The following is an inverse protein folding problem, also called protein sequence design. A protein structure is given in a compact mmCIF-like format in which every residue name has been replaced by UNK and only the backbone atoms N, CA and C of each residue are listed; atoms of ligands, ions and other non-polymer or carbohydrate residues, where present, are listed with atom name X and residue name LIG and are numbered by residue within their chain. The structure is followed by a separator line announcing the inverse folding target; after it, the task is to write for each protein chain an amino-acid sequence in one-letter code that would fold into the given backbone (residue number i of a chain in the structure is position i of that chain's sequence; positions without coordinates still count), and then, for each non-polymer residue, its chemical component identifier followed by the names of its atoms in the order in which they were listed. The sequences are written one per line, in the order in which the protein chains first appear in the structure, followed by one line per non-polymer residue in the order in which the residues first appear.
data_IF_701467566626
#
_entry.id   IF_701467566626
#
_cell.length_a   1.000
_cell.length_b   1.000
_cell.length_c   1.000
_cell.angle_alpha   90.00
_cell.angle_beta   90.00
_cell.angle_gamma   90.00
#
_symmetry.space_group_name_H-M   'P 1'
#
loop_
_entity.id
_entity.type
_entity.pdbx_description
1 polymer ?
#
# COMPACT_ATOMS: atom_id res chain seq x y z
N UNK A 1 -4.64 -23.94 81.55
CA UNK A 1 -3.21 -22.78 82.07
C UNK A 1 -3.03 -22.87 80.14
N UNK A 2 -3.44 -21.75 79.52
CA UNK A 2 -2.99 -21.54 78.18
C UNK A 2 -1.70 -20.51 78.41
N UNK A 3 -1.06 -20.88 77.55
CA UNK A 3 0.59 -20.07 77.55
C UNK A 3 0.38 -19.38 75.77
N UNK A 4 -0.03 -18.09 76.34
CA UNK A 4 0.19 -17.49 74.80
C UNK A 4 1.63 -16.84 74.02
N UNK A 5 1.90 -17.45 73.21
CA UNK A 5 3.25 -16.81 72.76
C UNK A 5 3.26 -15.86 71.74
N UNK A 6 3.81 -14.61 72.11
CA UNK A 6 4.12 -13.57 71.11
C UNK A 6 5.28 -13.67 70.34
N UNK A 7 4.99 -13.48 68.94
CA UNK A 7 5.22 -13.40 67.96
C UNK A 7 5.80 -11.94 67.65
N UNK A 8 7.36 -11.85 67.83
CA UNK A 8 7.74 -10.31 67.48
C UNK A 8 8.05 -10.25 66.03
N UNK A 9 7.17 -9.97 65.14
CA UNK A 9 7.83 -9.55 63.94
C UNK A 9 8.82 -8.18 63.75
N UNK A 10 10.39 -8.60 63.61
CA UNK A 10 11.18 -7.34 63.35
C UNK A 10 10.66 -7.41 61.61
N UNK A 11 10.39 -6.61 61.43
CA UNK A 11 9.99 -5.77 59.86
C UNK A 11 11.71 -4.88 59.12
N UNK A 12 12.57 -5.40 59.12
CA UNK A 12 13.79 -4.94 58.16
C UNK A 12 13.36 -3.94 56.74
N UNK A 13 13.51 -2.86 57.39
CA UNK A 13 13.05 -1.91 55.80
C UNK A 13 14.53 -1.41 55.73
N UNK A 14 14.26 -2.43 54.42
CA UNK A 14 15.83 -1.58 53.93
C UNK A 14 15.35 -0.16 52.76
N UNK A 15 15.88 0.91 53.19
CA UNK A 15 15.75 2.18 52.39
C UNK A 15 16.62 1.49 51.26
N UNK A 16 16.01 1.72 49.74
CA UNK A 16 16.64 1.39 48.64
C UNK A 16 17.06 3.06 48.28
N UNK A 17 17.95 3.52 48.50
CA UNK A 17 18.30 5.11 47.68
C UNK A 17 18.35 4.85 46.20
N UNK A 18 17.27 4.51 45.23
CA UNK A 18 17.36 4.93 44.08
C UNK A 18 18.13 6.60 43.89
N UNK A 19 18.74 6.00 43.43
CA UNK A 19 19.90 7.29 42.47
C UNK A 19 19.07 7.96 41.36
N UNK A 20 18.24 9.02 41.08
CA UNK A 20 17.79 9.26 40.08
C UNK A 20 18.69 9.77 39.20
N UNK A 21 19.33 9.24 38.14
CA UNK A 21 19.46 9.34 37.15
C UNK A 21 18.66 10.20 36.41
N UNK A 22 18.81 11.32 36.29
CA UNK A 22 18.26 12.38 34.96
C UNK A 22 18.52 11.86 34.05
N UNK A 23 18.10 11.13 33.16
CA UNK A 23 18.57 10.70 31.37
C UNK A 23 17.92 12.06 31.12
N UNK A 24 18.82 12.99 30.42
CA UNK A 24 18.35 14.18 29.98
C UNK A 24 18.17 13.77 27.98
N UNK A 25 16.75 13.50 28.21
CA UNK A 25 16.25 13.30 26.74
C UNK A 25 16.54 14.44 26.23
N UNK A 26 17.70 14.22 25.32
CA UNK A 26 17.93 15.04 23.89
C UNK A 26 16.29 14.85 23.25
N UNK A 27 15.45 15.92 23.78
CA UNK A 27 14.46 16.20 22.41
C UNK A 27 15.37 15.59 20.58
N UNK A 28 15.05 14.41 20.51
CA UNK A 28 14.97 14.08 18.93
C UNK A 28 14.46 15.14 18.65
N UNK A 29 14.50 15.78 17.48
CA UNK A 29 14.74 16.83 16.69
C UNK A 29 13.30 16.09 15.76
N UNK A 30 11.73 15.51 16.09
CA UNK A 30 11.11 14.95 15.42
C UNK A 30 10.43 15.65 14.55
N UNK A 31 10.99 16.08 13.73
CA UNK A 31 10.70 16.32 12.27
C UNK A 31 10.30 14.96 11.53
N UNK A 32 9.25 14.24 12.05
CA UNK A 32 8.40 13.23 11.48
C UNK A 32 8.10 14.23 10.03
N UNK A 33 8.79 13.89 8.89
CA UNK A 33 8.19 13.82 7.53
C UNK A 33 6.69 13.18 7.42
N UNK A 34 5.95 14.44 7.05
CA UNK A 34 4.53 14.10 7.07
C UNK A 34 4.51 13.92 5.45
N UNK A 35 4.48 12.86 5.34
CA UNK A 35 3.87 12.22 3.78
C UNK A 35 2.80 13.31 3.66
N UNK A 36 3.01 13.55 2.51
CA UNK A 36 1.95 14.75 2.08
C UNK A 36 1.31 13.97 0.75
N UNK A 37 0.33 13.59 0.59
CA UNK A 37 -0.62 13.17 -0.42
C UNK A 37 -1.35 14.46 -1.00
N UNK A 38 -1.33 14.67 -2.09
CA UNK A 38 -1.81 16.02 -2.77
C UNK A 38 -2.45 15.66 -3.97
N UNK A 39 -3.80 15.61 -4.01
CA UNK A 39 -4.63 15.64 -4.95
C UNK A 39 -5.02 16.95 -5.47
N UNK A 40 -4.56 16.75 -6.13
CA UNK A 40 -4.62 18.31 -7.62
C UNK A 40 -5.62 18.75 -8.59
N UNK A 41 -6.29 19.76 -9.25
CA UNK A 41 -7.26 19.73 -9.62
C UNK A 41 -6.24 20.27 -10.83
N UNK A 42 -5.20 20.74 -11.33
CA UNK A 42 -4.34 20.89 -11.92
C UNK A 42 -3.25 19.92 -12.08
N UNK A 43 -2.10 19.33 -11.44
CA UNK A 43 -1.17 18.95 -10.97
C UNK A 43 -1.84 16.87 -11.47
N UNK A 44 -0.76 15.82 -11.43
CA UNK A 44 -1.03 14.51 -11.70
C UNK A 44 -2.21 14.12 -12.62
N UNK A 45 -1.94 14.83 -13.70
CA UNK A 45 -2.58 14.50 -14.68
C UNK A 45 -1.78 14.11 -15.91
N UNK A 46 -2.10 13.46 -16.50
CA UNK A 46 -1.26 12.85 -18.05
C UNK A 46 -2.59 12.21 -18.87
N UNK A 47 -2.06 12.08 -20.14
CA UNK A 47 -2.50 11.89 -21.30
C UNK A 47 -2.40 9.84 -21.63
N UNK A 48 -3.44 9.35 -21.76
CA UNK A 48 -3.29 7.72 -22.45
C UNK A 48 -3.79 7.89 -23.47
N UNK A 49 -3.98 6.61 -24.15
CA UNK A 49 -4.09 6.48 -25.37
C UNK A 49 -5.57 6.31 -25.32
N UNK A 50 -6.53 6.03 -24.41
CA UNK A 50 -7.64 6.13 -24.53
C UNK A 50 -8.67 6.90 -23.63
N UNK A 51 -7.75 8.53 -23.14
CA UNK A 51 -8.26 9.33 -22.45
C UNK A 51 -7.43 10.04 -21.50
N UNK A 52 -7.74 11.19 -20.88
CA UNK A 52 -6.48 11.81 -19.71
C UNK A 52 -7.05 11.28 -17.99
N UNK A 53 -5.80 10.62 -17.52
CA UNK A 53 -5.99 10.20 -16.16
C UNK A 53 -5.71 11.59 -14.81
N UNK A 54 -6.12 11.49 -13.90
CA UNK A 54 -5.73 12.04 -12.61
C UNK A 54 -5.57 10.96 -11.90
N UNK A 55 -4.09 11.08 -11.12
CA UNK A 55 -3.39 10.38 -10.02
C UNK A 55 -3.72 11.29 -8.78
N UNK A 56 -2.97 10.96 -7.98
CA UNK A 56 -2.21 11.64 -6.69
C UNK A 56 -1.01 11.82 -6.91
N UNK A 57 -0.27 12.52 -5.40
CA UNK A 57 1.32 12.98 -5.47
C UNK A 57 1.31 12.54 -4.04
N UNK A 58 2.31 11.52 -3.90
CA UNK A 58 2.41 10.96 -2.60
C UNK A 58 4.04 10.96 -2.50
N UNK A 59 4.40 12.48 -1.93
CA UNK A 59 5.90 12.72 -1.21
C UNK A 59 6.58 12.84 -2.69
N UNK A 60 5.98 13.32 -3.88
CA UNK A 60 6.73 13.61 -4.99
C UNK A 60 6.42 12.56 -6.34
N UNK A 61 6.08 11.52 -5.84
CA UNK A 61 5.82 10.19 -6.77
C UNK A 61 4.48 10.52 -7.25
N UNK A 62 3.95 10.51 -8.73
CA UNK A 62 2.87 10.47 -9.21
C UNK A 62 2.33 9.42 -8.99
N UNK A 63 1.51 9.00 -8.63
CA UNK A 63 0.72 7.42 -8.80
C UNK A 63 -1.18 7.04 -8.98
N UNK A 64 -1.33 6.97 -10.01
CA UNK A 64 -2.21 6.24 -10.74
C UNK A 64 -2.77 4.68 -9.88
N UNK A 65 -4.28 4.63 -9.78
CA UNK A 65 -4.69 3.36 -9.65
C UNK A 65 -5.95 3.34 -10.04
N UNK A 66 -5.60 1.63 -10.69
CA UNK A 66 -7.18 1.17 -11.07
C UNK A 66 -7.22 2.09 -12.58
N UNK A 67 -6.10 2.26 -13.49
CA UNK A 67 -5.98 2.52 -15.01
C UNK A 67 -6.40 1.17 -15.85
N UNK A 68 -7.99 1.43 -16.25
CA UNK A 68 -8.58 -0.07 -17.29
C UNK A 68 -7.49 0.01 -18.63
N UNK A 69 -7.09 -1.72 -18.76
CA UNK A 69 -6.21 -1.48 -20.17
C UNK A 69 -6.82 -2.14 -20.56
N UNK A 70 -7.68 -3.29 -20.42
CA UNK A 70 -8.45 -3.83 -21.11
C UNK A 70 -10.18 -4.28 -20.58
N UNK A 71 -11.18 -4.46 -21.57
CA UNK A 71 -12.76 -5.09 -20.65
C UNK A 71 -12.56 -6.22 -21.68
N UNK A 72 -13.49 -7.36 -20.83
CA UNK A 72 -13.76 -9.02 -21.17
C UNK A 72 -14.96 -8.83 -20.64
N UNK A 73 -15.78 -9.73 -21.15
CA UNK A 73 -16.64 -10.48 -20.67
C UNK A 73 -16.35 -11.63 -20.26
N UNK A 74 -16.54 -12.57 -19.31
CA UNK A 74 -16.47 -14.13 -19.16
C UNK A 74 -16.01 -14.86 -20.26
N UNK A 75 -14.96 -15.38 -20.09
CA UNK A 75 -14.19 -16.90 -21.07
C UNK A 75 -14.26 -16.02 -22.36
N UNK A 76 -14.29 -14.70 -22.75
CA UNK A 76 -14.04 -14.00 -23.93
C UNK A 76 -12.53 -13.54 -23.97
N UNK A 77 -12.48 -12.77 -25.41
CA UNK A 77 -11.07 -12.42 -25.66
C UNK A 77 -10.96 -10.95 -25.15
N UNK A 78 -9.82 -10.35 -24.31
CA UNK A 78 -10.03 -9.19 -24.08
C UNK A 78 -10.08 -8.24 -25.02
N UNK A 79 -10.79 -7.18 -24.99
CA UNK A 79 -10.71 -5.68 -26.17
C UNK A 79 -9.93 -4.78 -24.99
N UNK A 80 -9.77 -3.93 -26.56
CA UNK A 80 -9.11 -2.31 -25.48
C UNK A 80 -10.35 -1.76 -25.10
N UNK A 81 -9.75 -0.84 -23.86
CA UNK A 81 -11.04 -0.33 -23.19
C UNK A 81 -11.80 0.78 -24.26
N UNK A 82 -12.83 1.18 -23.42
CA UNK A 82 -13.69 2.66 -24.40
C UNK A 82 -12.72 3.34 -23.92
N UNK A 83 -12.58 4.30 -24.80
CA UNK A 83 -11.94 5.85 -24.29
C UNK A 83 -13.37 6.67 -23.69
N UNK A 84 -12.65 7.94 -23.27
CA UNK A 84 -13.42 8.28 -22.44
C UNK A 84 -13.04 10.09 -22.33
N UNK A 85 -14.45 11.03 -22.51
CA UNK A 85 -13.96 11.69 -22.68
C UNK A 85 -13.54 12.68 -21.20
N UNK A 86 -13.09 13.92 -21.26
CA UNK A 86 -12.42 14.87 -19.90
C UNK A 86 -11.48 13.48 -19.08
N UNK A 87 -11.48 14.22 -17.84
CA UNK A 87 -10.24 13.36 -16.58
C UNK A 87 -10.98 12.40 -16.31
N UNK A 88 -10.33 10.60 -16.12
CA UNK A 88 -10.96 9.66 -15.02
C UNK A 88 -9.71 10.27 -14.18
N UNK A 89 -10.53 9.81 -12.75
CA UNK A 89 -10.02 9.74 -11.71
C UNK A 89 -9.41 8.88 -11.47
N UNK A 90 -8.36 8.33 -10.87
CA UNK A 90 -7.01 6.92 -11.03
C UNK A 90 -6.74 7.07 -9.46
N UNK A 91 -7.56 7.54 -8.22
CA UNK A 91 -7.29 7.71 -7.01
C UNK A 91 -7.17 6.30 -5.86
N UNK A 92 -8.14 5.36 -6.62
CA UNK A 92 -8.12 4.43 -5.55
C UNK A 92 -8.13 3.19 -6.42
N UNK A 93 -7.63 2.09 -5.85
CA UNK A 93 -7.28 0.55 -6.58
C UNK A 93 -8.78 0.01 -7.41
N UNK A 94 -8.39 -0.55 -8.69
CA UNK A 94 -9.49 -0.60 -9.01
C UNK A 94 -10.00 -2.34 -8.79
N UNK A 95 -10.92 -3.13 -9.18
CA UNK A 95 -11.36 -4.09 -8.61
C UNK A 95 -10.52 -5.58 -9.18
N UNK A 96 -10.15 -6.56 -8.42
CA UNK A 96 -9.70 -7.13 -8.40
C UNK A 96 -10.30 -8.95 -8.93
N UNK A 97 -9.37 -9.61 -9.60
CA UNK A 97 -10.34 -11.05 -10.63
C UNK A 97 -11.52 -11.64 -9.16
N UNK A 98 -12.46 -12.02 -9.41
CA UNK A 98 -13.00 -12.82 -8.85
C UNK A 98 -12.19 -14.27 -8.43
N UNK A 99 -11.98 -14.71 -6.84
CA UNK A 99 -11.78 -15.60 -6.40
C UNK A 99 -12.85 -16.75 -5.45
N UNK A 100 -12.63 -18.00 -6.16
CA UNK A 100 -13.33 -19.03 -5.78
C UNK A 100 -13.77 -19.18 -4.27
N UNK A 101 -12.32 -18.46 -3.37
CA UNK A 101 -12.30 -18.37 -2.11
C UNK A 101 -11.73 -17.40 -1.75
N UNK A 102 -11.85 -16.52 -1.03
CA UNK A 102 -11.65 -15.43 -0.15
C UNK A 102 -11.39 -16.27 0.87
N UNK A 103 -9.51 -16.56 1.40
CA UNK A 103 -9.17 -16.97 2.38
C UNK A 103 -9.03 -16.01 3.57
N UNK A 104 -9.92 -16.43 4.38
CA UNK A 104 -9.53 -15.96 5.45
C UNK A 104 -8.52 -15.45 5.73
N UNK A 105 -7.93 -14.40 6.54
CA UNK A 105 -7.02 -13.55 7.11
C UNK A 105 -6.35 -15.03 7.68
N UNK A 106 -4.73 -14.94 7.37
CA UNK A 106 -4.07 -16.36 8.44
C UNK A 106 -3.42 -16.00 9.21
N UNK A 107 -2.59 -16.79 9.92
CA UNK A 107 -1.31 -16.47 10.52
C UNK A 107 -0.08 -15.68 9.53
N UNK A 108 -0.21 -15.59 9.07
CA UNK A 108 0.87 -15.43 7.58
C UNK A 108 0.73 -13.60 7.79
N UNK A 109 -0.43 -13.67 7.45
CA UNK A 109 -1.07 -12.11 6.85
C UNK A 109 -0.95 -11.09 8.16
N UNK A 110 -0.60 -11.86 9.81
CA UNK A 110 0.00 -10.96 10.73
C UNK A 110 1.47 -10.72 10.48
N UNK A 111 2.10 -11.18 9.71
CA UNK A 111 3.75 -11.41 9.02
C UNK A 111 3.71 -10.45 8.01
N UNK A 112 3.25 -10.67 7.49
CA UNK A 112 2.98 -10.01 5.54
C UNK A 112 1.39 -9.67 5.56
N UNK A 113 1.12 -8.12 5.78
CA UNK A 113 0.12 -7.66 5.55
C UNK A 113 -0.65 -7.64 4.06
N UNK A 114 -1.90 -8.63 4.35
CA UNK A 114 -2.74 -8.73 2.83
C UNK A 114 -3.70 -7.91 2.56
N UNK A 115 -4.04 -7.00 1.73
CA UNK A 115 -4.89 -6.28 1.37
C UNK A 115 -5.85 -6.95 0.14
N UNK A 116 -7.39 -7.11 0.73
CA UNK A 116 -8.60 -7.89 0.08
C UNK A 116 -9.16 -6.31 -0.09
N UNK A 117 -9.43 -6.47 -1.49
CA UNK A 117 -10.45 -5.60 -2.41
C UNK A 117 -11.64 -6.02 -3.18
N UNK A 118 -12.45 -4.73 -3.25
CA UNK A 118 -13.51 -5.74 -4.35
C UNK A 118 -13.33 -6.54 -5.22
N UNK A 119 -13.99 -7.44 -6.02
CA UNK A 119 -13.90 -8.37 -6.73
C UNK A 119 -14.74 -8.00 -7.83
N UNK A 120 -14.56 -8.24 -9.50
CA UNK A 120 -15.50 -7.86 -10.21
C UNK A 120 -14.96 -8.94 -11.75
N UNK A 121 -15.44 -9.14 -12.40
CA UNK A 121 -15.53 -9.56 -13.77
C UNK A 121 -14.53 -8.27 -14.49
N UNK A 122 -14.86 -6.90 -14.06
CA UNK A 122 -14.10 -5.79 -14.89
C UNK A 122 -13.26 -5.65 -13.74
N UNK A 123 -12.16 -6.77 -13.95
CA UNK A 123 -10.62 -6.39 -12.88
C UNK A 123 -9.56 -6.38 -13.68
N UNK A 124 -9.41 -6.02 -15.07
CA UNK A 124 -8.86 -6.16 -16.34
C UNK A 124 -8.04 -4.82 -16.05
N UNK A 125 -6.95 -4.02 -14.70
CA UNK A 125 -6.67 -2.15 -14.55
C UNK A 125 -5.47 -2.92 -14.18
N UNK A 126 -4.65 -1.88 -13.83
CA UNK A 126 -3.39 -1.23 -13.49
C UNK A 126 -2.85 -0.07 -12.49
N UNK A 127 -1.75 -0.27 -12.22
CA UNK A 127 -1.59 0.89 -11.16
C UNK A 127 -0.40 1.28 -11.65
N UNK A 128 -0.22 2.76 -11.30
CA UNK A 128 1.57 3.01 -11.98
C UNK A 128 1.58 4.54 -10.80
N UNK A 129 3.35 4.27 -10.52
CA UNK A 129 4.25 5.40 -9.70
C UNK A 129 5.31 5.17 -10.85
N UNK A 130 5.61 6.74 -10.77
CA UNK A 130 6.14 7.57 -11.32
C UNK A 130 6.83 8.42 -11.16
N UNK A 131 8.42 8.94 -10.66
CA UNK A 131 8.70 10.13 -9.75
C UNK A 131 8.33 11.27 -11.27
N UNK A 132 8.21 11.09 -12.14
CA UNK A 132 7.82 12.00 -13.12
C UNK A 132 6.85 11.87 -14.37
N UNK A 133 6.39 13.18 -15.04
CA UNK A 133 5.28 12.63 -15.97
C UNK A 133 5.89 13.32 -17.67
N UNK A 134 6.80 13.81 -17.89
CA UNK A 134 7.85 14.47 -19.20
C UNK A 134 7.64 12.45 -19.99
N UNK A 135 7.17 12.62 -20.67
CA UNK A 135 7.56 12.05 -21.71
C UNK A 135 8.59 11.15 -21.99
N UNK A 136 9.33 12.89 -22.08
CA UNK A 136 10.95 13.01 -22.85
C UNK A 136 11.66 12.04 -21.81
N UNK A 137 11.76 12.05 -20.53
CA UNK A 137 12.65 11.27 -19.57
C UNK A 137 13.06 10.03 -19.96
N UNK A 138 11.83 9.35 -21.05
CA UNK A 138 12.53 8.05 -21.34
C UNK A 138 12.63 7.15 -19.82
N UNK A 139 12.22 7.24 -18.89
CA UNK A 139 12.51 5.90 -17.61
C UNK A 139 12.35 4.87 -18.27
N UNK A 140 12.93 4.08 -17.59
CA UNK A 140 12.85 2.34 -17.47
C UNK A 140 11.37 2.49 -16.75
N UNK A 141 10.93 1.33 -17.38
CA UNK A 141 9.40 0.95 -16.82
C UNK A 141 9.52 -0.79 -16.45
N UNK A 142 9.29 -0.80 -15.13
CA UNK A 142 9.67 -2.11 -14.39
C UNK A 142 7.74 -2.48 -14.66
N UNK A 143 7.51 -3.97 -14.87
CA UNK A 143 5.75 -4.32 -15.13
C UNK A 143 5.74 -5.49 -14.28
N UNK A 144 5.26 -5.93 -12.73
CA UNK A 144 5.01 -6.84 -12.35
C UNK A 144 3.67 -7.61 -12.42
N UNK A 145 3.94 -8.98 -12.47
CA UNK A 145 2.69 -9.71 -12.61
C UNK A 145 3.00 -10.27 -11.29
N UNK A 146 1.89 -10.58 -10.68
CA UNK A 146 1.61 -11.25 -9.74
C UNK A 146 1.24 -12.71 -9.69
N UNK A 147 2.06 -13.57 -8.53
CA UNK A 147 1.62 -14.64 -8.64
C UNK A 147 -0.05 -15.38 -7.81
N UNK A 148 0.48 -16.59 -7.71
CA UNK A 148 -1.47 -17.41 -7.11
C UNK A 148 -1.58 -18.34 -7.93
N UNK A 149 -0.62 -19.37 -9.42
CA UNK A 149 -1.07 -20.25 -10.22
C UNK A 149 -2.45 -19.39 -11.06
N UNK A 150 -2.62 -18.59 -11.33
CA UNK A 150 -3.73 -18.44 -12.34
C UNK A 150 -4.93 -18.32 -11.43
N UNK A 151 -4.95 -18.71 -10.60
CA UNK A 151 -6.58 -18.87 -9.65
C UNK A 151 -6.39 -18.12 -8.48
N UNK A 152 -5.42 -17.42 -8.38
CA UNK A 152 -5.95 -16.70 -7.02
C UNK A 152 -4.51 -15.30 -7.29
N UNK A 153 -4.41 -14.13 -6.15
CA UNK A 153 -3.49 -13.22 -6.47
C UNK A 153 -4.32 -12.00 -6.90
N UNK A 154 -3.84 -10.91 -6.23
CA UNK A 154 -4.37 -9.54 -7.17
C UNK A 154 -2.84 -8.79 -7.20
N UNK A 155 -2.78 -7.43 -7.52
CA UNK A 155 -1.71 -6.57 -7.92
C UNK A 155 -1.69 -5.84 -6.55
N UNK A 156 -2.23 -5.72 -5.73
CA UNK A 156 -2.44 -5.08 -4.36
C UNK A 156 -2.19 -5.48 -3.30
N UNK A 157 -2.40 -7.29 -3.01
CA UNK A 157 -3.11 -7.98 -2.26
C UNK A 157 -1.51 -8.10 -1.32
N UNK A 158 -0.09 -7.90 -1.81
CA UNK A 158 1.06 -7.63 -0.86
C UNK A 158 1.23 -6.41 -0.61
N UNK A 159 2.10 -5.70 0.83
CA UNK A 159 1.95 -4.70 0.95
C UNK A 159 3.19 -3.85 -0.05
N UNK A 160 4.27 -4.85 0.15
CA UNK A 160 5.74 -4.99 -1.20
C UNK A 160 4.81 -4.71 -2.77
N UNK A 161 4.10 -5.05 -2.60
CA UNK A 161 3.41 -4.64 -4.03
C UNK A 161 3.36 -3.06 -4.50
N UNK A 162 3.09 -2.19 -3.80
CA UNK A 162 3.40 -0.97 -4.00
C UNK A 162 4.99 -0.11 -4.54
N UNK A 163 4.77 0.12 -5.19
CA UNK A 163 5.85 0.85 -5.94
C UNK A 163 6.19 2.00 -5.69
N UNK A 164 5.20 2.73 -5.09
CA UNK A 164 6.36 3.92 -4.51
C UNK A 164 7.46 4.58 -4.02
N UNK A 165 7.91 3.55 -3.20
CA UNK A 165 9.50 3.29 -2.88
C UNK A 165 10.21 2.67 -4.24
N UNK A 166 9.94 1.62 -4.84
CA UNK A 166 10.97 1.18 -5.94
C UNK A 166 11.07 2.55 -7.03
N UNK A 167 9.64 3.26 -7.15
CA UNK A 167 9.86 4.24 -8.39
C UNK A 167 10.59 5.42 -7.74
N UNK A 168 11.09 5.88 -6.96
CA UNK A 168 11.34 6.86 -5.88
C UNK A 168 12.97 6.59 -6.31
N UNK A 169 13.22 5.56 -5.31
CA UNK A 169 14.43 5.18 -5.21
C UNK A 169 15.35 4.77 -6.42
N UNK A 170 14.51 4.22 -7.23
CA UNK A 170 14.90 3.67 -8.37
C UNK A 170 15.05 4.58 -9.90
N UNK A 171 14.36 5.89 -9.94
CA UNK A 171 14.25 6.85 -11.07
C UNK A 171 12.90 5.99 -12.06
N UNK A 172 12.65 4.88 -11.81
CA UNK A 172 12.15 4.03 -12.73
C UNK A 172 10.17 3.92 -12.61
N UNK A 173 9.42 4.15 -13.30
CA UNK A 173 8.27 3.68 -13.52
C UNK A 173 8.11 2.13 -13.33
N UNK A 174 7.25 2.18 -11.91
CA UNK A 174 6.57 0.91 -11.82
C UNK A 174 4.69 0.60 -12.24
N UNK A 175 4.81 -0.73 -12.40
CA UNK A 175 3.42 -1.08 -13.27
C UNK A 175 3.19 -2.49 -12.25
N UNK A 176 1.88 -2.16 -11.51
CA UNK A 176 1.47 -3.44 -11.46
C UNK A 176 0.14 -3.96 -12.03
N UNK A 177 0.05 -5.08 -12.03
CA UNK A 177 -1.42 -5.42 -13.48
C UNK A 177 -2.16 -6.60 -12.49
N UNK A 178 -3.35 -6.31 -12.86
CA UNK A 178 -4.61 -7.04 -12.19
C UNK A 178 -5.09 -7.84 -13.54
N UNK A 179 -5.04 -8.92 -13.43
CA UNK A 179 -5.31 -9.38 -14.56
C UNK A 179 -7.02 -10.85 -14.17
N UNK A 180 -7.20 -11.38 -15.48
CA UNK A 180 -8.21 -12.55 -14.84
C UNK A 180 -7.67 -13.33 -14.61
N UNK A 181 -8.07 -14.11 -13.67
CA UNK A 181 -7.51 -15.66 -13.14
C UNK A 181 -8.54 -16.44 -13.17
#
# INVERSE_FOLDING_TARGET
MKKKILTILLSSAMIFSMGISTVSAAAADDTASTESIVVSKTEGITDTTYGKVRGFIDDGTYTFRGIPYAKADRFEMPEAPDSWDGIRNCLVYGSTAPITKMTDPDGGDFIIPHRYWAQSENCQNLNVWTPDLDSNAKKPVMVWFHGGGFYNGSSIEGVAYDGKNLSDFGDVVVVTVNHRL
#
